data_IF_836701371277
#
_entry.id   IF_836701371277
#
_cell.length_a   1.000
_cell.length_b   1.000
_cell.length_c   1.000
_cell.angle_alpha   90.00
_cell.angle_beta   90.00
_cell.angle_gamma   90.00
#
_symmetry.space_group_name_H-M   'P 1'
#
loop_
_entity.id
_entity.type
_entity.pdbx_description
1 polymer ?
#
# COMPACT_ATOMS: atom_id res chain seq x y z
N UNK A 1 -15.42 15.87 25.26
CA UNK A 1 -14.08 16.20 24.91
C UNK A 1 -13.64 14.60 25.23
N UNK A 2 -13.01 13.83 24.30
CA UNK A 2 -12.30 12.72 24.33
C UNK A 2 -10.77 12.57 25.25
N UNK A 3 -10.49 11.85 26.35
CA UNK A 3 -9.59 11.78 27.09
C UNK A 3 -8.26 10.56 26.70
N UNK A 4 -9.05 10.05 25.77
CA UNK A 4 -7.95 8.78 25.92
C UNK A 4 -8.22 8.31 24.38
N UNK A 5 -6.99 7.49 23.96
CA UNK A 5 -6.89 6.86 22.73
C UNK A 5 -8.05 5.82 22.51
N UNK A 6 -8.43 5.08 23.30
CA UNK A 6 -9.86 4.46 22.98
C UNK A 6 -10.93 4.64 22.66
N UNK A 7 -11.08 6.29 23.01
CA UNK A 7 -12.36 6.99 23.26
C UNK A 7 -12.28 7.62 21.91
N UNK A 8 -10.81 7.85 21.54
CA UNK A 8 -10.87 8.47 20.27
C UNK A 8 -11.05 7.47 18.76
N UNK A 9 -10.47 6.85 19.12
CA UNK A 9 -10.59 5.46 18.38
C UNK A 9 -12.21 4.19 18.43
N UNK A 10 -13.00 4.99 19.21
CA UNK A 10 -14.51 4.45 19.36
C UNK A 10 -15.30 5.75 18.72
N UNK A 11 -14.98 6.90 18.58
CA UNK A 11 -15.66 7.86 18.16
C UNK A 11 -14.83 7.89 16.48
N UNK A 12 -14.20 7.24 15.83
CA UNK A 12 -13.36 7.32 14.36
C UNK A 12 -14.53 6.21 13.84
N UNK A 13 -14.17 4.95 14.80
CA UNK A 13 -14.57 3.57 13.97
C UNK A 13 -16.50 3.50 14.42
N UNK A 14 -16.99 4.16 15.15
CA UNK A 14 -18.33 4.43 14.95
C UNK A 14 -18.83 5.31 14.29
N UNK A 15 -18.08 5.81 13.14
CA UNK A 15 -18.54 6.25 12.03
C UNK A 15 -19.19 5.44 11.15
N UNK A 16 -20.19 5.72 9.74
CA UNK A 16 -20.53 5.21 8.74
C UNK A 16 -18.71 4.69 8.10
N UNK A 17 -18.68 3.69 7.63
CA UNK A 17 -17.80 3.61 7.43
C UNK A 17 -17.47 3.84 5.32
N UNK A 18 -18.63 3.32 5.13
CA UNK A 18 -18.74 3.70 3.71
C UNK A 18 -20.41 4.37 2.86
N UNK A 19 -19.90 5.83 2.99
CA UNK A 19 -21.49 6.45 1.92
C UNK A 19 -20.98 6.34 0.41
N UNK A 20 -22.07 5.86 -0.19
CA UNK A 20 -21.57 5.74 -1.99
C UNK A 20 -21.86 7.61 -1.82
N UNK A 21 -21.21 8.56 -2.36
CA UNK A 21 -21.66 9.97 -2.81
C UNK A 21 -21.25 10.02 -4.49
N UNK A 22 -22.08 10.63 -5.18
CA UNK A 22 -21.58 11.28 -7.01
C UNK A 22 -20.55 12.15 -6.92
N UNK A 23 -20.11 12.86 -5.70
CA UNK A 23 -18.90 13.79 -5.56
C UNK A 23 -18.60 14.03 -3.94
N UNK A 24 -17.77 15.06 -3.69
CA UNK A 24 -16.64 15.41 -2.86
C UNK A 24 -16.79 16.61 -2.17
N UNK A 25 -18.56 16.82 -2.07
CA UNK A 25 -19.30 17.88 -1.79
C UNK A 25 -18.83 18.28 0.09
N UNK A 26 -18.86 17.10 0.76
CA UNK A 26 -19.30 16.84 1.73
C UNK A 26 -17.23 16.77 2.62
N UNK A 27 -16.53 16.42 1.66
CA UNK A 27 -15.41 16.71 1.92
C UNK A 27 -14.59 17.80 1.82
N UNK A 28 -15.01 18.38 1.02
CA UNK A 28 -14.80 20.08 0.39
C UNK A 28 -15.21 20.51 1.71
N UNK A 29 -16.65 20.62 2.33
CA UNK A 29 -17.37 21.55 3.01
C UNK A 29 -16.23 21.27 4.37
N UNK A 30 -16.34 20.15 5.02
CA UNK A 30 -15.36 19.85 5.77
C UNK A 30 -14.28 20.23 5.89
N UNK A 31 -13.50 20.44 4.93
CA UNK A 31 -12.29 21.13 4.76
C UNK A 31 -11.80 22.51 5.07
N UNK A 32 -13.49 23.28 4.34
CA UNK A 32 -13.73 24.25 4.38
C UNK A 32 -13.57 25.36 5.91
N UNK A 33 -14.32 24.08 6.53
CA UNK A 33 -14.62 24.62 8.18
C UNK A 33 -13.30 24.49 9.14
N UNK A 34 -12.37 23.31 8.17
CA UNK A 34 -11.23 23.33 9.22
C UNK A 34 -10.12 24.04 8.87
N UNK A 35 -10.46 25.86 7.71
CA UNK A 35 -9.73 26.42 7.61
C UNK A 35 -8.58 25.74 6.26
N UNK A 36 -9.16 25.02 5.97
CA UNK A 36 -8.60 24.13 4.16
C UNK A 36 -7.24 23.85 4.93
N UNK A 37 -6.80 22.98 5.13
CA UNK A 37 -5.51 22.46 5.67
C UNK A 37 -4.28 22.49 4.59
N UNK A 38 -5.48 21.19 3.42
CA UNK A 38 -4.48 20.78 2.45
C UNK A 38 -4.05 21.73 1.61
N UNK A 39 -4.52 23.16 1.31
CA UNK A 39 -4.16 24.36 0.59
C UNK A 39 -2.64 24.05 1.35
N UNK A 40 -2.02 24.43 1.90
CA UNK A 40 -1.15 24.69 3.05
C UNK A 40 0.12 23.36 2.66
N UNK A 41 -0.23 22.29 2.41
CA UNK A 41 0.80 21.40 1.67
C UNK A 41 1.02 21.09 0.64
N UNK A 42 2.67 20.87 0.93
CA UNK A 42 3.52 20.79 -0.36
C UNK A 42 2.92 18.78 -0.99
N UNK A 43 2.42 18.09 -1.64
CA UNK A 43 1.82 17.07 -1.74
C UNK A 43 2.38 16.53 -3.10
N UNK A 44 2.84 14.56 -2.99
CA UNK A 44 2.76 13.75 -4.13
C UNK A 44 1.79 12.78 -3.58
N UNK A 45 0.99 12.86 -4.52
CA UNK A 45 -0.25 11.99 -4.44
C UNK A 45 -0.19 10.42 -5.20
N UNK A 46 -0.66 9.26 -4.33
CA UNK A 46 0.04 7.95 -4.96
C UNK A 46 -1.74 7.28 -4.88
N UNK A 47 -1.56 7.03 -6.68
CA UNK A 47 -3.22 5.97 -6.24
C UNK A 47 -2.53 4.47 -7.18
N UNK A 48 -3.42 3.16 -7.54
CA UNK A 48 -2.84 2.19 -7.76
C UNK A 48 -3.45 1.08 -7.45
N UNK A 49 -3.78 0.07 -8.20
CA UNK A 49 -4.43 -1.32 -7.55
C UNK A 49 -3.27 -1.52 -6.40
N UNK A 50 -2.34 -1.99 -6.83
CA UNK A 50 -1.03 -2.34 -5.58
C UNK A 50 0.00 -1.71 -5.94
N UNK A 51 1.22 -1.36 -4.97
CA UNK A 51 2.45 -1.10 -5.09
C UNK A 51 1.90 0.09 -4.24
N UNK A 52 0.77 1.14 -3.43
CA UNK A 52 0.62 2.53 -3.43
C UNK A 52 1.54 2.20 -1.99
N UNK A 53 1.51 1.52 -0.94
CA UNK A 53 2.48 1.73 0.16
C UNK A 53 3.60 1.47 0.18
N UNK A 54 4.20 0.64 -1.31
CA UNK A 54 5.76 0.34 -1.18
C UNK A 54 6.19 1.90 -1.71
N UNK A 55 5.71 2.21 -2.84
CA UNK A 55 5.88 3.71 -3.53
C UNK A 55 5.94 5.05 -2.39
N UNK A 56 4.85 4.84 -1.32
CA UNK A 56 5.09 5.65 -0.12
C UNK A 56 6.42 5.78 0.56
N UNK A 57 6.06 4.47 0.93
CA UNK A 57 8.16 4.67 1.75
C UNK A 57 9.30 5.06 0.95
N UNK A 58 9.35 4.48 -0.41
CA UNK A 58 10.71 4.89 -1.15
C UNK A 58 10.36 6.55 -0.88
N UNK A 59 9.25 6.74 -1.31
CA UNK A 59 9.32 8.67 -1.85
C UNK A 59 9.61 8.85 -0.08
N UNK A 60 9.57 8.46 0.95
CA UNK A 60 9.58 8.61 2.15
C UNK A 60 11.12 8.69 2.42
N UNK A 61 11.53 7.86 2.31
CA UNK A 61 12.91 7.47 2.57
C UNK A 61 13.81 8.89 1.30
N UNK A 62 13.28 8.55 0.36
CA UNK A 62 13.71 9.75 -0.38
C UNK A 62 14.19 11.02 -0.27
N UNK A 63 13.07 11.78 0.09
CA UNK A 63 12.74 13.27 0.61
C UNK A 63 13.63 13.16 1.88
N UNK A 64 13.25 12.23 2.90
CA UNK A 64 14.17 12.48 4.17
C UNK A 64 15.72 12.62 4.20
N UNK A 65 16.19 11.69 2.72
CA UNK A 65 17.49 11.89 2.23
C UNK A 65 18.28 13.41 2.08
N UNK A 66 17.17 14.30 1.74
CA UNK A 66 17.24 15.45 1.17
C UNK A 66 17.09 16.62 2.44
N UNK A 67 16.68 15.83 3.60
CA UNK A 67 16.51 16.52 4.89
C UNK A 67 15.60 17.60 5.25
N UNK A 68 14.30 16.75 4.45
CA UNK A 68 12.83 17.24 4.46
C UNK A 68 12.04 16.18 6.05
N UNK A 69 11.35 16.61 6.25
CA UNK A 69 10.61 16.27 7.52
C UNK A 69 9.28 15.69 6.24
N UNK A 70 8.86 14.44 6.02
CA UNK A 70 7.98 13.86 5.65
C UNK A 70 6.92 13.29 6.47
N UNK A 71 5.56 13.85 6.05
CA UNK A 71 4.39 13.21 6.31
C UNK A 71 3.98 12.03 5.35
N UNK A 72 3.56 10.81 6.03
CA UNK A 72 2.84 9.81 5.08
C UNK A 72 1.50 9.43 5.90
N UNK A 73 1.04 9.15 4.47
CA UNK A 73 -0.52 8.79 4.76
C UNK A 73 -0.96 7.70 4.00
N UNK A 74 -1.10 6.51 4.62
CA UNK A 74 -1.33 5.27 3.97
C UNK A 74 -2.58 4.78 4.59
N UNK A 75 -2.95 3.57 3.76
CA UNK A 75 -4.15 2.66 4.17
C UNK A 75 -4.01 0.97 3.44
N UNK A 76 -4.58 0.04 4.32
CA UNK A 76 -5.02 -0.21 5.89
C UNK A 76 -3.81 0.16 6.41
N UNK A 77 -3.56 0.19 7.82
CA UNK A 77 -2.49 -0.25 8.46
C UNK A 77 -2.80 -1.42 8.71
N UNK A 78 -1.38 -1.48 9.37
CA UNK A 78 -1.01 -3.12 9.45
C UNK A 78 -1.03 -3.56 10.82
N UNK A 79 -0.83 -2.77 12.22
CA UNK A 79 -0.41 -3.78 13.41
C UNK A 79 -1.77 -2.45 14.20
N UNK A 80 -0.89 -1.01 14.03
CA UNK A 80 -1.90 0.32 15.15
C UNK A 80 -2.42 0.88 14.21
N UNK A 81 -3.93 1.54 14.23
CA UNK A 81 -4.63 2.70 13.71
C UNK A 81 -3.50 3.53 13.27
N UNK A 82 -2.60 4.41 14.70
CA UNK A 82 -2.22 5.33 13.96
C UNK A 82 -0.73 5.44 13.15
N UNK A 83 -0.75 4.33 12.23
CA UNK A 83 0.12 3.97 10.99
C UNK A 83 -0.18 4.68 10.14
N UNK A 84 -1.76 5.12 10.14
CA UNK A 84 -2.39 5.54 8.73
C UNK A 84 -1.41 7.02 8.49
N UNK A 85 -0.87 7.86 9.95
CA UNK A 85 -0.26 8.97 9.81
C UNK A 85 0.84 9.01 10.31
N UNK A 86 1.47 9.25 9.58
CA UNK A 86 3.18 8.77 10.04
C UNK A 86 3.81 10.35 9.56
N UNK A 87 4.72 10.73 10.61
CA UNK A 87 5.95 11.98 10.40
C UNK A 87 7.35 10.82 9.97
N UNK A 88 7.92 11.18 9.22
CA UNK A 88 9.58 10.28 9.50
C UNK A 88 9.42 9.21 9.39
N UNK A 89 8.01 8.51 9.31
CA UNK A 89 8.04 7.21 9.44
C UNK A 89 7.88 6.79 10.75
N UNK A 90 7.65 7.76 11.57
CA UNK A 90 6.89 7.15 13.79
C UNK A 90 5.50 7.89 13.46
N UNK A 91 4.56 7.00 13.39
CA UNK A 91 3.09 6.82 13.75
C UNK A 91 2.74 7.64 14.74
N UNK A 92 1.77 8.50 14.22
CA UNK A 92 1.03 9.82 14.88
C UNK A 92 1.07 9.10 16.58
N UNK A 93 1.53 9.53 17.65
CA UNK A 93 1.45 9.59 18.93
C UNK A 93 0.15 9.44 19.65
N UNK A 94 -0.25 8.55 20.18
CA UNK A 94 -1.60 8.79 20.91
C UNK A 94 -2.40 10.09 21.26
N UNK A 95 -1.45 10.75 22.02
CA UNK A 95 -1.49 12.24 22.77
C UNK A 95 -2.13 13.13 21.28
N UNK A 96 -1.23 13.24 20.32
CA UNK A 96 -1.46 13.55 19.34
C UNK A 96 -2.90 13.02 18.36
N UNK A 97 -3.10 11.71 18.16
CA UNK A 97 -4.28 11.21 18.16
C UNK A 97 -6.09 11.69 18.32
N UNK A 98 -5.29 12.03 19.79
CA UNK A 98 -6.92 12.50 20.64
C UNK A 98 -6.97 13.95 20.29
N UNK A 99 -5.72 15.05 19.84
CA UNK A 99 -5.16 16.09 19.79
C UNK A 99 -6.44 16.52 18.51
N UNK A 100 -5.65 15.79 17.60
CA UNK A 100 -6.42 15.59 16.33
C UNK A 100 -7.97 15.06 16.45
N UNK A 101 -8.79 14.55 16.99
CA UNK A 101 -10.20 13.84 16.88
C UNK A 101 -10.58 14.96 17.82
N UNK A 102 -9.96 15.39 19.23
CA UNK A 102 -11.05 16.80 19.59
C UNK A 102 -10.48 18.06 18.55
N UNK A 103 -9.85 18.19 17.79
CA UNK A 103 -10.23 19.43 16.91
C UNK A 103 -10.87 19.13 15.29
N UNK A 104 -11.07 17.76 15.11
CA UNK A 104 -11.84 17.77 14.10
C UNK A 104 -13.50 17.52 14.36
N UNK A 105 -13.79 17.04 15.74
CA UNK A 105 -14.97 16.44 15.98
C UNK A 105 -16.34 17.44 16.64
N UNK A 106 -15.94 18.89 16.50
CA UNK A 106 -16.76 19.74 17.07
C UNK A 106 -17.37 20.23 15.61
N UNK A 107 -16.65 20.08 14.56
CA UNK A 107 -16.93 20.37 12.91
C UNK A 107 -17.76 19.07 12.36
N UNK A 108 -17.20 17.88 12.69
CA UNK A 108 -18.09 16.98 12.58
C UNK A 108 -19.46 16.70 13.32
N UNK A 109 -19.39 17.08 14.21
CA UNK A 109 -20.82 17.52 14.92
C UNK A 109 -21.57 18.36 14.42
N UNK A 110 -21.09 19.27 13.84
CA UNK A 110 -21.82 20.44 13.26
C UNK A 110 -22.82 19.92 11.86
N UNK A 111 -21.61 19.35 10.87
CA UNK A 111 -21.76 18.52 9.71
C UNK A 111 -22.84 17.61 10.15
N UNK A 112 -23.14 16.66 11.27
CA UNK A 112 -24.15 15.80 11.49
C UNK A 112 -25.22 16.75 11.30
N UNK A 113 -25.34 17.53 12.17
CA UNK A 113 -26.25 18.40 12.10
C UNK A 113 -27.30 18.95 10.77
N UNK A 114 -25.96 19.51 10.60
CA UNK A 114 -25.98 20.47 8.93
C UNK A 114 -26.59 19.86 7.43
N UNK A 115 -26.27 18.36 7.35
CA UNK A 115 -26.22 17.45 6.46
C UNK A 115 -27.26 16.60 6.14
N UNK A 116 -28.10 16.89 5.47
CA UNK A 116 -29.45 15.93 5.23
C UNK A 116 -29.15 14.64 5.45
N UNK A 117 -27.89 14.48 4.19
CA UNK A 117 -27.45 13.29 4.58
C UNK A 117 -26.35 12.22 5.39
N UNK A 118 -26.76 13.08 6.29
CA UNK A 118 -25.40 12.71 7.43
C UNK A 118 -23.67 13.18 7.43
N UNK A 119 -23.39 13.77 8.55
CA UNK A 119 -21.66 13.82 8.44
C UNK A 119 -20.90 12.88 7.81
N UNK A 120 -19.57 13.23 8.13
CA UNK A 120 -18.50 12.75 7.98
C UNK A 120 -18.13 11.53 7.87
N UNK A 121 -18.06 10.82 7.09
CA UNK A 121 -17.51 9.02 7.25
C UNK A 121 -15.86 8.97 8.06
N UNK A 122 -15.76 7.48 7.99
CA UNK A 122 -14.63 7.31 8.80
C UNK A 122 -13.53 7.82 8.05
N UNK A 123 -13.53 7.40 6.62
CA UNK A 123 -12.25 7.54 5.88
C UNK A 123 -11.92 9.05 5.96
N UNK A 124 -12.99 9.84 5.63
CA UNK A 124 -13.09 11.53 5.44
C UNK A 124 -12.39 12.07 7.30
N UNK A 125 -12.92 11.75 7.83
CA UNK A 125 -11.99 12.09 9.44
C UNK A 125 -10.71 11.86 9.57
N UNK A 126 -10.52 10.66 9.27
CA UNK A 126 -9.09 10.39 9.17
C UNK A 126 -7.88 11.08 8.17
N UNK A 127 -8.66 11.15 6.77
CA UNK A 127 -7.96 12.39 6.01
C UNK A 127 -8.43 13.82 6.90
N UNK A 128 -9.18 14.21 6.99
CA UNK A 128 -9.24 15.25 7.87
C UNK A 128 -8.11 15.48 8.55
N UNK A 129 -7.61 14.47 9.71
CA UNK A 129 -7.10 14.60 10.61
C UNK A 129 -5.69 14.44 10.37
N UNK A 130 -5.43 13.77 8.95
CA UNK A 130 -4.19 13.88 8.25
C UNK A 130 -3.48 15.43 8.46
N UNK A 131 -4.59 15.55 7.22
CA UNK A 131 -4.23 17.13 6.69
C UNK A 131 -4.31 18.53 8.10
N UNK A 132 -4.82 18.30 8.90
CA UNK A 132 -4.75 19.17 10.04
C UNK A 132 -3.39 18.90 11.10
N UNK A 133 -2.83 17.94 11.06
CA UNK A 133 -1.78 16.85 11.25
C UNK A 133 -0.77 17.35 10.75
N UNK A 134 -0.75 17.14 9.78
CA UNK A 134 0.74 17.87 8.86
C UNK A 134 1.15 19.20 8.73
N UNK A 135 -0.38 19.98 9.16
CA UNK A 135 -0.48 21.65 8.43
C UNK A 135 0.92 21.72 9.89
N UNK A 136 2.10 22.41 9.27
CA UNK A 136 3.07 23.20 10.04
C UNK A 136 4.14 22.41 10.43
N UNK A 137 3.89 21.15 10.42
CA UNK A 137 4.70 19.44 10.58
C UNK A 137 5.42 18.77 9.93
N UNK A 138 5.34 19.25 8.20
CA UNK A 138 5.98 18.37 7.36
C UNK A 138 6.48 19.62 6.43
N UNK A 139 7.24 19.06 5.79
CA UNK A 139 7.99 20.02 4.54
C UNK A 139 7.22 19.62 3.27
N UNK A 140 6.92 18.12 3.26
CA UNK A 140 5.87 17.52 2.16
C UNK A 140 5.24 16.36 3.04
N UNK A 141 4.17 15.81 2.15
CA UNK A 141 2.69 14.93 2.40
C UNK A 141 3.30 13.91 1.03
N UNK A 142 3.38 12.52 1.54
CA UNK A 142 3.36 11.36 0.87
C UNK A 142 2.09 10.61 1.09
N UNK A 143 0.90 11.19 -0.16
CA UNK A 143 -0.66 10.79 0.79
C UNK A 143 -0.87 9.77 -0.45
N UNK A 144 -1.52 8.56 0.48
CA UNK A 144 -1.95 7.53 -0.32
C UNK A 144 -3.32 7.40 -0.59
N UNK A 145 -3.44 7.63 -2.10
CA UNK A 145 -4.84 7.10 -2.07
C UNK A 145 -5.60 5.39 -1.47
N UNK A 146 -7.18 6.19 -0.83
CA UNK A 146 -7.50 4.69 -0.01
C UNK A 146 -8.44 3.92 -1.02
N UNK A 147 -9.56 4.17 -2.30
CA UNK A 147 -10.00 3.48 -3.13
C UNK A 147 -10.17 4.23 -4.07
N UNK A 148 -9.86 3.96 -5.54
CA UNK A 148 -10.34 4.80 -6.81
C UNK A 148 -9.62 5.47 -6.80
N UNK A 149 -9.82 6.96 -6.87
CA UNK A 149 -9.31 8.57 -7.35
C UNK A 149 -10.02 9.42 -7.36
N UNK A 150 -10.99 9.34 -8.13
CA UNK A 150 -11.95 10.57 -8.44
C UNK A 150 -12.59 11.05 -7.31
N UNK A 151 -13.10 10.20 -6.74
CA UNK A 151 -13.88 10.33 -5.47
C UNK A 151 -13.63 9.95 -3.83
N UNK A 152 -11.70 9.61 -4.27
CA UNK A 152 -11.63 9.62 -2.85
C UNK A 152 -11.02 10.73 -1.93
N UNK A 153 -11.50 10.60 -0.56
CA UNK A 153 -11.45 11.65 0.50
C UNK A 153 -10.14 12.29 0.12
N UNK A 154 -9.00 11.97 -0.28
CA UNK A 154 -7.74 12.62 -0.66
C UNK A 154 -7.44 13.35 -1.40
N UNK A 155 -8.88 13.37 -2.88
CA UNK A 155 -8.84 13.92 -3.50
C UNK A 155 -9.19 15.66 -3.57
N UNK A 156 -9.36 15.80 -2.43
CA UNK A 156 -9.32 17.72 -2.12
C UNK A 156 -8.06 18.40 -2.56
N UNK A 157 -6.92 17.53 -2.77
CA UNK A 157 -5.86 18.67 -2.69
C UNK A 157 -5.50 18.93 -4.16
N UNK A 158 -4.33 19.22 -4.76
CA UNK A 158 -3.42 19.60 -5.90
C UNK A 158 -2.36 18.99 -6.16
N UNK A 159 -1.73 18.03 -6.05
CA UNK A 159 -0.44 17.86 -5.86
C UNK A 159 0.67 18.35 -6.34
N UNK A 160 1.86 18.35 -6.48
CA UNK A 160 3.73 18.53 -7.10
C UNK A 160 3.58 17.80 -7.87
N UNK A 161 3.20 16.38 -7.88
CA UNK A 161 3.36 14.93 -8.61
C UNK A 161 2.36 13.96 -8.08
N UNK A 162 1.68 14.04 -9.58
CA UNK A 162 0.61 12.60 -9.29
C UNK A 162 1.52 11.18 -9.55
N UNK A 163 0.96 9.80 -8.86
CA UNK A 163 1.78 8.59 -9.46
C UNK A 163 0.50 7.27 -9.34
N UNK A 164 0.34 6.41 -10.40
CA UNK A 164 0.00 5.62 -10.54
C UNK A 164 0.61 4.49 -10.94
N UNK A 165 0.80 3.55 -9.97
CA UNK A 165 1.85 2.71 -9.52
C UNK A 165 1.02 1.76 -10.77
N UNK A 166 -0.19 0.82 -10.38
CA UNK A 166 -0.46 -0.54 -11.23
C UNK A 166 -2.18 -0.34 -11.05
N UNK A 167 -2.25 -0.98 -12.49
CA UNK A 167 -3.80 -1.02 -13.05
C UNK A 167 -3.82 -2.82 -12.86
N UNK A 168 -5.05 -2.97 -12.04
CA UNK A 168 -5.84 -4.00 -11.66
C UNK A 168 -6.87 -4.59 -11.42
N UNK A 169 -7.67 -6.01 -11.50
CA UNK A 169 -8.75 -6.00 -10.85
C UNK A 169 -8.81 -6.26 -9.32
N UNK A 170 -9.30 -5.04 -9.15
CA UNK A 170 -9.41 -5.15 -7.19
C UNK A 170 -10.81 -3.73 -7.28
N UNK A 171 -11.72 -4.35 -6.00
CA UNK A 171 -12.63 -3.12 -5.51
C UNK A 171 -13.45 -3.10 -6.99
N UNK A 172 -13.70 -4.16 -7.58
CA UNK A 172 -14.61 -4.17 -9.15
C UNK A 172 -16.05 -3.67 -8.38
N UNK A 173 -16.50 -3.81 -7.83
CA UNK A 173 -17.81 -3.34 -6.88
C UNK A 173 -18.27 -1.59 -6.74
N UNK A 174 -17.19 -0.93 -6.67
CA UNK A 174 -17.05 0.54 -6.53
C UNK A 174 -16.56 1.30 -7.60
N UNK A 175 -15.20 0.39 -8.42
CA UNK A 175 -14.53 1.17 -9.32
C UNK A 175 -15.02 0.32 -10.65
N UNK A 176 -15.86 -0.81 -11.13
CA UNK A 176 -16.48 -0.63 -12.31
C UNK A 176 -15.64 -2.64 -12.57
N UNK A 177 -16.07 -3.00 -13.70
CA UNK A 177 -15.93 -4.42 -13.74
C UNK A 177 -14.75 -4.51 -14.40
N UNK A 178 -14.39 -3.35 -14.96
CA UNK A 178 -13.04 -3.31 -16.29
C UNK A 178 -11.99 -2.97 -16.15
N UNK A 179 -10.85 -2.89 -17.07
CA UNK A 179 -9.47 -1.99 -16.15
C UNK A 179 -9.45 -0.59 -16.86
N UNK A 180 -10.30 -0.53 -18.23
CA UNK A 180 -10.57 0.97 -18.25
C UNK A 180 -10.93 1.71 -17.47
N UNK A 181 -12.51 1.15 -17.06
CA UNK A 181 -13.05 1.84 -15.81
C UNK A 181 -12.50 2.09 -14.67
N UNK A 182 -11.49 1.14 -14.19
CA UNK A 182 -11.06 1.23 -13.21
C UNK A 182 -9.85 2.43 -13.14
N UNK A 183 -8.74 2.11 -14.41
CA UNK A 183 -7.93 3.14 -14.81
C UNK A 183 -8.84 4.64 -14.93
N UNK A 184 -9.72 5.04 -15.43
CA UNK A 184 -10.61 5.99 -15.40
C UNK A 184 -10.70 6.52 -14.16
N UNK A 185 -11.08 5.71 -12.82
CA UNK A 185 -11.04 6.06 -10.99
C UNK A 185 -9.95 6.30 -10.97
N UNK A 186 -8.59 5.64 -11.38
CA UNK A 186 -7.30 6.13 -10.78
C UNK A 186 -7.27 7.59 -11.45
N UNK A 187 -6.86 7.77 -12.18
CA UNK A 187 -6.64 8.83 -13.46
C UNK A 187 -7.37 10.22 -12.62
N UNK A 188 -8.43 10.07 -11.70
CA UNK A 188 -9.19 11.20 -10.86
C UNK A 188 -8.04 12.01 -10.38
N UNK A 189 -6.69 11.29 -9.75
CA UNK A 189 -5.76 12.25 -8.94
C UNK A 189 -4.70 12.90 -10.40
N UNK A 190 -4.94 13.14 -11.35
CA UNK A 190 -3.98 13.65 -12.26
C UNK A 190 -4.83 15.14 -12.41
N UNK A 191 -4.22 15.99 -11.78
CA UNK A 191 -4.46 17.63 -11.65
C UNK A 191 -3.52 18.35 -12.83
N UNK A 192 -4.66 19.35 -13.47
CA UNK A 192 -4.34 20.44 -14.81
C UNK A 192 -2.65 21.04 -14.69
N UNK A 193 -2.04 20.46 -15.35
CA UNK A 193 -0.74 21.33 -15.48
C UNK A 193 0.48 20.34 -14.69
N UNK A 194 0.46 19.54 -14.16
CA UNK A 194 1.38 18.91 -13.14
C UNK A 194 1.64 17.75 -13.47
N UNK A 195 2.87 17.19 -13.29
CA UNK A 195 3.37 15.98 -13.70
C UNK A 195 2.63 14.62 -12.96
N UNK A 196 2.22 13.40 -14.31
CA UNK A 196 2.28 12.11 -13.79
C UNK A 196 2.78 10.98 -13.91
N UNK A 197 3.51 10.46 -13.42
CA UNK A 197 3.88 8.99 -13.04
C UNK A 197 3.63 7.66 -12.94
N UNK A 198 3.92 6.87 -14.29
CA UNK A 198 3.10 5.61 -14.25
C UNK A 198 4.28 4.39 -14.21
N UNK A 199 3.32 3.59 -13.53
CA UNK A 199 3.97 2.49 -14.03
C UNK A 199 3.64 1.50 -14.66
N UNK A 200 4.12 0.20 -14.62
CA UNK A 200 3.61 -0.62 -15.21
C UNK A 200 2.15 -1.25 -15.42
N UNK A 201 1.10 -0.94 -16.55
CA UNK A 201 -0.26 -0.86 -16.88
C UNK A 201 -0.68 -1.55 -17.66
N UNK A 202 -2.04 -2.05 -18.40
CA UNK A 202 -2.14 -2.88 -19.03
C UNK A 202 -2.74 -1.71 -20.09
N UNK A 203 -2.22 -2.34 -21.65
CA UNK A 203 -2.58 -1.22 -22.65
C UNK A 203 -3.46 -0.49 -22.51
N UNK A 204 -5.01 -1.54 -22.52
CA UNK A 204 -6.13 -0.95 -22.29
C UNK A 204 -6.58 0.25 -21.60
N UNK A 205 -5.72 0.14 -19.90
CA UNK A 205 -6.07 1.00 -19.08
C UNK A 205 -5.01 2.46 -19.04
N UNK A 206 -3.93 2.39 -20.22
CA UNK A 206 -2.99 2.86 -19.99
C UNK A 206 -3.64 4.11 -21.03
N UNK A 207 -4.15 3.86 -22.57
CA UNK A 207 -5.03 5.05 -22.92
C UNK A 207 -6.44 5.28 -22.13
N UNK A 208 -6.56 5.25 -21.14
CA UNK A 208 -7.87 6.44 -20.29
C UNK A 208 -6.53 7.06 -19.79
N UNK A 209 -5.56 6.62 -19.03
CA UNK A 209 -4.44 7.25 -18.35
C UNK A 209 -3.81 8.53 -19.12
N UNK A 210 -3.51 8.18 -20.35
CA UNK A 210 -2.93 9.08 -21.50
C UNK A 210 -4.05 9.74 -21.95
N UNK A 211 -5.66 9.59 -22.41
CA UNK A 211 -6.30 11.07 -22.52
C UNK A 211 -6.45 11.99 -21.39
N UNK A 212 -6.56 11.43 -19.89
CA UNK A 212 -6.92 12.24 -18.75
C UNK A 212 -5.70 12.84 -18.81
N UNK A 213 -4.30 12.61 -19.30
CA UNK A 213 -3.42 13.20 -18.67
C UNK A 213 -3.14 14.53 -20.19
N UNK A 214 -3.86 14.26 -21.08
CA UNK A 214 -3.85 15.02 -22.35
C UNK A 214 -4.83 16.11 -22.48
N UNK A 215 -6.10 15.96 -21.66
CA UNK A 215 -7.19 16.60 -21.19
C UNK A 215 -6.61 17.39 -19.85
N UNK A 216 -6.33 17.34 -19.44
CA UNK A 216 -5.63 18.05 -17.73
C UNK A 216 -4.17 18.58 -18.59
N UNK A 217 -3.66 18.57 -19.57
CA UNK A 217 -2.26 19.36 -19.93
C UNK A 217 -1.27 19.16 -19.24
N UNK A 218 -1.33 17.30 -18.57
CA UNK A 218 -0.29 17.01 -17.53
C UNK A 218 0.90 16.26 -18.02
N UNK A 219 1.97 16.52 -17.64
CA UNK A 219 3.40 16.00 -18.31
C UNK A 219 3.20 14.11 -17.94
N UNK A 220 3.45 13.52 -18.65
CA UNK A 220 3.14 11.72 -18.38
C UNK A 220 4.93 11.24 -18.20
N UNK A 221 4.57 10.31 -17.61
CA UNK A 221 6.26 9.93 -17.46
C UNK A 221 6.12 8.59 -17.53
N UNK A 222 5.92 7.61 -18.38
CA UNK A 222 5.84 6.27 -18.02
C UNK A 222 7.10 5.29 -18.22
N UNK A 223 6.95 4.49 -17.08
CA UNK A 223 7.59 2.71 -17.03
C UNK A 223 7.83 2.17 -18.59
N UNK A 224 9.20 2.35 -18.55
CA UNK A 224 9.90 1.45 -19.65
C UNK A 224 9.12 2.42 -21.39
N UNK A 225 9.10 3.48 -21.11
CA UNK A 225 8.88 4.71 -21.85
C UNK A 225 9.76 6.27 -21.65
N UNK A 226 9.07 6.77 -20.57
CA UNK A 226 10.09 8.00 -20.65
C UNK A 226 11.21 7.96 -19.37
N UNK A 227 10.62 6.83 -18.48
CA UNK A 227 11.53 6.02 -17.30
C UNK A 227 11.82 4.67 -17.91
N UNK A 228 13.71 4.77 -18.03
CA UNK A 228 13.98 3.03 -18.37
C UNK A 228 14.59 2.29 -17.38
N UNK A 229 13.81 1.36 -16.84
CA UNK A 229 14.15 0.54 -16.27
C UNK A 229 14.49 -1.00 -16.81
N UNK A 230 15.97 -1.70 -16.13
CA UNK A 230 16.48 -2.85 -16.24
C UNK A 230 16.91 -3.46 -15.06
N UNK A 231 16.32 -4.67 -15.21
CA UNK A 231 16.49 -5.09 -14.04
C UNK A 231 17.69 -6.17 -14.30
N UNK A 232 18.64 -6.53 -13.10
CA UNK A 232 19.85 -7.16 -12.93
C UNK A 232 19.85 -8.19 -11.74
N UNK A 233 19.32 -9.27 -12.51
CA UNK A 233 18.74 -10.44 -11.78
C UNK A 233 19.97 -10.78 -10.83
N UNK A 234 19.82 -10.73 -9.46
CA UNK A 234 20.64 -11.79 -8.54
C UNK A 234 19.96 -12.68 -7.25
N UNK A 235 20.69 -13.93 -6.74
CA UNK A 235 20.25 -14.15 -5.64
C UNK A 235 20.02 -13.96 -4.43
N UNK A 236 20.53 -12.50 -4.17
CA UNK A 236 21.03 -12.05 -2.64
C UNK A 236 19.46 -11.83 -2.32
N UNK A 237 19.40 -11.54 -1.37
CA UNK A 237 18.26 -10.50 -0.42
C UNK A 237 18.32 -9.36 -0.51
N UNK A 238 18.47 -8.81 -1.76
CA UNK A 238 18.26 -7.22 -2.63
C UNK A 238 17.94 -7.57 -4.30
N UNK A 239 17.34 -6.58 -4.76
CA UNK A 239 17.29 -5.97 -6.46
C UNK A 239 18.17 -5.38 -6.35
N UNK A 240 18.26 -5.33 -7.65
CA UNK A 240 19.11 -4.26 -8.44
C UNK A 240 18.62 -4.26 -9.44
N UNK A 241 19.15 -2.91 -10.52
CA UNK A 241 18.55 -2.62 -11.55
C UNK A 241 18.99 -1.39 -12.26
N UNK A 242 19.47 -1.17 -13.56
CA UNK A 242 19.71 -0.14 -13.96
C UNK A 242 18.71 1.00 -14.37
N UNK A 243 18.84 1.97 -13.48
CA UNK A 243 17.80 3.37 -13.79
C UNK A 243 18.10 4.53 -14.65
N UNK A 244 17.37 4.96 -15.94
CA UNK A 244 17.41 6.44 -16.37
C UNK A 244 16.19 6.91 -17.04
N UNK A 245 16.45 8.02 -16.50
CA UNK A 245 14.85 9.40 -16.36
C UNK A 245 15.76 10.60 -16.47
N UNK A 246 14.94 11.77 -17.06
CA UNK A 246 15.49 12.74 -17.05
C UNK A 246 16.69 13.58 -17.27
N UNK A 247 17.24 12.53 -18.00
CA UNK A 247 19.24 13.07 -18.32
C UNK A 247 20.06 12.30 -17.70
N UNK A 248 19.41 11.72 -16.30
CA UNK A 248 20.29 11.02 -15.42
C UNK A 248 20.45 9.68 -15.64
N UNK A 249 21.65 9.32 -15.30
CA UNK A 249 21.73 7.16 -15.63
C UNK A 249 22.44 6.76 -14.33
N UNK A 250 21.90 5.90 -13.82
CA UNK A 250 22.07 4.86 -12.39
C UNK A 250 22.65 3.48 -13.04
N UNK A 251 23.74 3.18 -12.90
CA UNK A 251 23.84 1.90 -13.74
C UNK A 251 23.41 0.72 -12.78
N UNK A 252 23.64 1.23 -11.66
CA UNK A 252 23.21 0.03 -10.09
C UNK A 252 22.13 1.00 -9.25
N UNK A 253 20.66 0.62 -9.02
CA UNK A 253 19.92 1.22 -7.82
C UNK A 253 19.76 -0.33 -7.02
N UNK A 254 19.53 -0.14 -6.03
CA UNK A 254 19.54 -1.16 -5.26
C UNK A 254 18.13 -1.03 -4.38
N UNK A 255 17.80 -2.12 -4.21
CA UNK A 255 16.50 -2.14 -3.26
C UNK A 255 16.46 -3.26 -2.34
N UNK A 256 15.82 -3.28 -1.37
CA UNK A 256 15.85 -4.94 -0.02
C UNK A 256 14.15 -5.32 -0.35
N UNK A 257 13.14 -4.49 -0.56
CA UNK A 257 12.28 -4.93 -1.16
C UNK A 257 12.06 -5.82 -2.03
N UNK A 258 12.09 -7.33 -1.80
CA UNK A 258 12.25 -7.93 -2.94
C UNK A 258 11.24 -7.62 -4.37
N UNK A 259 11.10 -8.24 -5.34
CA UNK A 259 10.44 -8.42 -6.42
C UNK A 259 10.31 -7.62 -7.65
N UNK A 260 10.32 -8.00 -8.98
CA UNK A 260 9.95 -7.01 -9.82
C UNK A 260 8.95 -6.34 -10.02
N UNK A 261 7.70 -6.63 -9.19
CA UNK A 261 6.92 -5.19 -8.70
C UNK A 261 7.60 -3.69 -7.68
N UNK A 262 8.36 -4.60 -6.91
CA UNK A 262 9.12 -3.17 -6.03
C UNK A 262 10.22 -2.60 -7.06
N UNK A 263 11.01 -3.05 -7.90
CA UNK A 263 11.71 -2.49 -8.67
C UNK A 263 11.14 -1.55 -9.50
N UNK A 264 9.51 -2.00 -9.70
CA UNK A 264 8.91 -0.94 -10.62
C UNK A 264 8.47 0.06 -10.04
N UNK A 265 7.73 0.19 -8.54
CA UNK A 265 7.46 0.86 -7.40
C UNK A 265 8.93 2.01 -7.11
N UNK A 266 9.92 1.33 -6.61
CA UNK A 266 11.39 1.78 -6.28
C UNK A 266 11.59 2.62 -7.79
N UNK A 267 11.10 2.48 -8.82
CA UNK A 267 11.67 3.70 -10.30
C UNK A 267 10.55 4.39 -10.14
N UNK A 268 8.83 4.29 -10.15
CA UNK A 268 7.57 5.40 -9.56
C UNK A 268 8.49 6.48 -8.77
N UNK A 269 8.93 5.84 -7.69
CA UNK A 269 9.13 6.76 -6.62
C UNK A 269 10.25 7.94 -6.55
N UNK A 270 11.88 6.72 -7.59
CA UNK A 270 12.54 7.73 -7.95
C UNK A 270 12.46 9.00 -9.21
N UNK A 271 11.55 8.44 -9.94
CA UNK A 271 11.18 9.29 -11.32
C UNK A 271 9.99 10.67 -10.45
N UNK A 272 9.35 10.08 -9.59
CA UNK A 272 8.63 11.37 -8.40
C UNK A 272 9.12 12.03 -7.64
N UNK A 273 10.08 11.64 -7.06
CA UNK A 273 11.12 12.24 -6.16
C UNK A 273 11.79 13.53 -7.70
N UNK A 274 12.66 12.98 -8.24
CA UNK A 274 13.27 13.45 -9.19
C UNK A 274 12.45 15.17 -9.82
N UNK A 275 11.15 14.71 -10.49
CA UNK A 275 10.55 15.63 -10.76
C UNK A 275 9.72 16.42 -9.39
N UNK A 276 9.76 16.04 -8.02
CA UNK A 276 9.47 16.89 -6.77
C UNK A 276 10.37 17.97 -6.86
N UNK A 277 11.62 17.61 -7.10
CA UNK A 277 12.67 17.94 -6.62
C UNK A 277 13.09 19.39 -7.90
N UNK A 278 13.01 19.09 -9.04
CA UNK A 278 13.00 19.62 -10.04
C UNK A 278 11.84 20.62 -10.03
N UNK A 279 10.96 21.11 -9.74
CA UNK A 279 9.79 21.74 -9.70
C UNK A 279 9.84 22.79 -8.74
N UNK A 280 10.76 22.47 -7.39
CA UNK A 280 11.25 23.06 -6.37
C UNK A 280 12.93 23.61 -6.16
N UNK A 281 13.04 23.37 -7.67
CA UNK A 281 14.84 23.87 -7.51
C UNK A 281 15.87 23.28 -6.75
N UNK A 282 15.62 21.97 -5.86
CA UNK A 282 15.86 21.73 -5.03
C UNK A 282 17.09 20.69 -5.23
N UNK A 283 18.50 21.40 -4.68
CA UNK A 283 19.61 19.91 -5.16
C UNK A 283 19.39 18.80 -4.41
N UNK A 284 20.24 17.98 -4.72
CA UNK A 284 19.93 16.32 -4.50
C UNK A 284 21.16 15.93 -4.39
N UNK A 285 21.80 14.44 -3.56
CA UNK A 285 22.97 14.12 -3.77
C UNK A 285 23.05 12.25 -3.90
N UNK A 286 23.25 12.18 -4.84
CA UNK A 286 23.02 10.67 -5.92
C UNK A 286 23.48 9.65 -5.10
N UNK A 287 24.19 10.23 -4.03
CA UNK A 287 25.20 8.65 -3.52
C UNK A 287 24.13 8.63 -2.15
N UNK A 288 23.67 9.66 -1.44
CA UNK A 288 22.95 9.86 -0.22
C UNK A 288 21.08 8.94 -0.71
N UNK A 289 20.84 9.75 -1.95
CA UNK A 289 19.67 9.28 -2.80
C UNK A 289 19.55 7.66 -2.88
N UNK A 290 20.50 7.22 -3.82
CA UNK A 290 20.63 5.85 -3.53
C UNK A 290 20.88 5.04 -2.22
N UNK A 291 21.29 5.48 -1.28
CA UNK A 291 21.94 4.58 -0.08
C UNK A 291 20.48 4.90 0.75
N UNK A 292 19.21 5.53 0.76
CA UNK A 292 18.00 5.50 1.22
C UNK A 292 16.85 4.60 0.61
N UNK A 293 17.14 4.98 -1.43
CA UNK A 293 16.60 3.53 -1.41
C UNK A 293 16.67 2.63 -1.00
N UNK A 294 17.93 1.82 -1.08
CA UNK A 294 18.29 0.62 -0.75
C UNK A 294 18.14 0.41 0.81
N UNK A 295 17.64 1.37 1.67
CA UNK A 295 17.17 0.71 2.66
C UNK A 295 16.35 1.17 3.94
N UNK A 296 15.46 1.39 2.24
CA UNK A 296 13.61 1.30 2.36
C UNK A 296 13.06 -0.12 2.82
N UNK A 297 12.46 0.00 4.04
CA UNK A 297 11.41 -1.23 4.58
C UNK A 297 10.16 -0.30 4.54
N UNK A 298 9.38 -1.63 4.92
CA UNK A 298 8.27 -1.35 4.04
C UNK A 298 7.29 -3.06 5.05
N UNK A 299 6.41 -2.92 6.18
CA UNK A 299 6.12 -3.68 6.89
C UNK A 299 4.91 -4.44 5.76
N UNK A 300 5.59 -5.99 6.26
CA UNK A 300 4.45 -6.71 5.29
C UNK A 300 4.29 -6.94 3.91
N UNK A 301 5.38 -6.79 3.36
CA UNK A 301 6.11 -6.91 1.97
C UNK A 301 7.13 -7.63 2.10
N UNK A 302 6.82 -9.35 1.47
CA UNK A 302 8.29 -10.06 1.62
C UNK A 302 9.14 -9.71 2.70
N UNK A 303 8.24 -9.55 4.23
CA UNK A 303 9.01 -9.07 4.97
C UNK A 303 9.70 -10.32 5.74
N UNK A 304 11.17 -10.48 6.13
CA UNK A 304 11.76 -11.60 6.87
C UNK A 304 11.04 -11.35 7.99
N UNK A 305 10.83 -12.02 8.75
CA UNK A 305 10.63 -12.15 10.44
C UNK A 305 11.66 -13.02 11.68
N UNK A 306 12.48 -13.87 10.97
CA UNK A 306 13.20 -14.84 11.00
C UNK A 306 14.49 -15.36 10.01
N UNK A 307 15.26 -14.92 10.26
CA UNK A 307 16.38 -15.69 9.26
C UNK A 307 16.60 -17.11 9.13
N UNK A 308 16.97 -17.63 10.39
CA UNK A 308 17.16 -19.06 10.45
C UNK A 308 15.69 -19.97 11.70
N UNK A 309 14.93 -20.74 11.04
CA UNK A 309 14.53 -20.50 10.10
C UNK A 309 14.04 -19.44 9.09
N UNK A 310 13.88 -19.13 7.82
CA UNK A 310 13.61 -18.15 6.93
C UNK A 310 12.39 -17.76 6.94
N UNK A 311 11.53 -17.18 7.67
CA UNK A 311 10.13 -17.02 7.69
C UNK A 311 9.70 -15.82 7.35
N UNK A 312 9.14 -15.78 6.34
CA UNK A 312 8.70 -14.01 5.40
C UNK A 312 6.80 -14.20 5.84
N UNK A 313 6.87 -12.84 6.30
CA UNK A 313 5.26 -12.22 5.73
C UNK A 313 5.32 -11.35 4.52
N UNK A 314 3.99 -11.98 4.16
CA UNK A 314 3.78 -11.07 2.93
C UNK A 314 1.81 -10.55 2.72
N UNK A 315 1.66 -9.77 2.41
CA UNK A 315 0.40 -8.80 2.48
C UNK A 315 -0.59 -8.87 1.19
N UNK A 316 -0.01 -10.16 0.39
CA UNK A 316 -0.76 -10.40 -1.21
C UNK A 316 -2.61 -10.89 -0.82
N UNK A 317 -3.22 -10.03 -1.31
CA UNK A 317 -4.55 -10.59 -0.75
C UNK A 317 -5.44 -10.32 -1.63
N UNK A 318 -4.94 -10.57 -3.57
CA UNK A 318 -5.76 -9.96 -4.42
C UNK A 318 -4.72 -11.04 -5.68
N UNK A 319 -5.68 -11.20 -7.03
CA UNK A 319 -5.27 -11.48 -7.97
C UNK A 319 -3.83 -11.32 -8.43
N UNK A 320 -3.78 -10.19 -8.50
CA UNK A 320 -2.72 -9.63 -9.39
C UNK A 320 -1.12 -9.58 -8.00
N UNK A 321 -1.62 -9.32 -6.86
CA UNK A 321 -0.65 -9.32 -5.31
C UNK A 321 -0.24 -10.50 -5.79
N UNK A 322 -1.02 -12.22 -5.83
CA UNK A 322 -0.26 -13.31 -5.65
C UNK A 322 -0.09 -13.93 -6.90
N UNK A 323 0.16 -12.93 -8.07
CA UNK A 323 0.40 -13.57 -9.38
C UNK A 323 2.01 -13.10 -9.07
N UNK A 324 2.36 -12.28 -8.57
CA UNK A 324 3.83 -11.71 -8.34
C UNK A 324 5.29 -12.60 -7.47
N UNK A 325 3.64 -13.02 -6.44
CA UNK A 325 4.42 -13.73 -5.42
C UNK A 325 5.05 -15.23 -5.64
N UNK A 326 4.67 -15.81 -6.32
CA UNK A 326 4.96 -16.81 -6.64
C UNK A 326 6.46 -16.94 -8.32
N UNK A 327 5.81 -15.58 -9.12
CA UNK A 327 7.38 -15.22 -10.08
C UNK A 327 8.43 -14.84 -9.05
N UNK A 328 8.44 -13.95 -8.00
CA UNK A 328 9.51 -13.77 -7.08
C UNK A 328 10.14 -14.75 -6.15
N UNK A 329 9.19 -16.43 -6.08
CA UNK A 329 9.47 -16.93 -5.22
C UNK A 329 10.47 -17.95 -5.95
N UNK A 330 10.07 -18.14 -7.55
CA UNK A 330 10.86 -19.19 -8.69
C UNK A 330 11.99 -18.34 -8.62
N UNK A 331 11.82 -17.04 -9.37
CA UNK A 331 13.29 -16.59 -9.74
C UNK A 331 13.90 -16.61 -8.23
N UNK A 332 14.29 -15.99 -7.28
CA UNK A 332 15.30 -15.89 -6.04
C UNK A 332 15.31 -17.70 -5.22
N UNK A 333 14.18 -18.01 -5.46
CA UNK A 333 14.00 -19.62 -4.03
C UNK A 333 13.73 -20.86 -4.91
N UNK A 334 13.83 -20.85 -6.24
CA UNK A 334 13.80 -22.27 -6.71
C UNK A 334 14.39 -23.67 -6.37
N UNK A 335 15.34 -23.02 -5.69
CA UNK A 335 16.08 -24.24 -5.00
C UNK A 335 15.82 -24.94 -3.66
N UNK A 336 15.04 -24.32 -3.23
CA UNK A 336 14.47 -24.11 -1.94
C UNK A 336 13.09 -25.08 -2.16
N UNK A 337 12.87 -25.97 -0.86
CA UNK A 337 11.42 -26.17 -0.54
C UNK A 337 10.79 -25.06 0.03
N UNK A 338 9.36 -24.82 -0.65
CA UNK A 338 8.92 -23.32 -0.38
C UNK A 338 7.23 -23.95 1.00
N UNK A 339 7.29 -23.80 1.94
CA UNK A 339 6.26 -24.06 2.64
C UNK A 339 5.65 -22.62 2.95
N UNK A 340 3.87 -22.81 2.89
CA UNK A 340 3.33 -21.68 2.66
C UNK A 340 2.07 -22.02 3.33
N UNK A 341 2.13 -21.21 4.31
CA UNK A 341 0.92 -20.72 5.10
C UNK A 341 -0.39 -19.88 4.59
N UNK A 342 -1.51 -20.28 4.48
CA UNK A 342 -2.31 -19.45 3.70
C UNK A 342 -3.71 -19.53 4.22
N UNK A 343 -3.99 -17.88 4.53
CA UNK A 343 -5.50 -17.76 4.75
C UNK A 343 -6.29 -16.38 4.50
N UNK A 344 -7.44 -16.53 3.72
CA UNK A 344 -7.88 -15.30 3.04
C UNK A 344 -9.03 -15.00 3.42
N UNK A 345 -9.39 -14.07 2.98
CA UNK A 345 -10.91 -13.95 3.41
C UNK A 345 -12.20 -14.08 1.73
N UNK A 346 -12.98 -14.62 2.46
CA UNK A 346 -13.95 -15.08 1.67
C UNK A 346 -14.71 -13.94 0.71
N UNK A 347 -14.41 -12.73 0.49
CA UNK A 347 -14.76 -11.97 -0.20
C UNK A 347 -14.02 -11.61 -1.43
N UNK A 348 -12.96 -12.22 -1.67
CA UNK A 348 -11.59 -12.21 -2.45
C UNK A 348 -11.67 -13.58 -3.53
N UNK A 349 -10.77 -13.49 -4.32
CA UNK A 349 -10.59 -14.79 -5.54
C UNK A 349 -9.74 -15.76 -5.16
N UNK A 350 -9.96 -16.32 -4.17
CA UNK A 350 -9.48 -17.35 -3.06
C UNK A 350 -9.43 -18.37 -3.57
N UNK A 351 -10.11 -19.18 -4.85
CA UNK A 351 -9.64 -20.32 -4.95
C UNK A 351 -8.64 -19.96 -6.80
N UNK A 352 -8.67 -18.82 -7.55
CA UNK A 352 -7.26 -18.36 -8.19
C UNK A 352 -6.11 -17.81 -7.36
N UNK A 353 -6.15 -17.28 -6.17
CA UNK A 353 -4.91 -17.17 -5.61
C UNK A 353 -3.98 -18.22 -5.22
N UNK A 354 -4.91 -19.30 -4.75
CA UNK A 354 -3.98 -20.70 -4.60
C UNK A 354 -3.85 -21.45 -5.44
N UNK A 355 -4.46 -21.79 -6.47
CA UNK A 355 -3.94 -22.02 -7.88
C UNK A 355 -2.68 -21.18 -8.54
N UNK A 356 -2.66 -19.81 -8.29
CA UNK A 356 -1.27 -19.04 -8.29
C UNK A 356 -0.01 -19.57 -7.35
N UNK A 357 -0.16 -19.74 -6.10
CA UNK A 357 0.62 -20.34 -5.36
C UNK A 357 1.13 -21.82 -5.95
N UNK A 358 0.03 -23.02 -6.01
CA UNK A 358 0.16 -24.29 -6.57
C UNK A 358 1.74 -24.26 -7.89
N UNK A 359 1.37 -23.01 -8.40
CA UNK A 359 2.42 -22.87 -9.66
C UNK A 359 4.15 -23.00 -8.84
N UNK A 360 3.83 -22.35 -7.57
CA UNK A 360 5.28 -22.52 -7.02
C UNK A 360 5.97 -23.84 -7.41
N UNK A 361 7.22 -23.79 -7.43
CA UNK A 361 8.10 -25.81 -7.62
C UNK A 361 8.55 -25.96 -6.16
N UNK A 362 7.81 -27.06 -5.79
CA UNK A 362 8.82 -27.74 -4.11
C UNK A 362 7.38 -27.02 -3.46
N UNK A 363 6.43 -26.73 -3.82
CA UNK A 363 5.65 -25.93 -2.34
C UNK A 363 4.87 -27.10 -1.52
N UNK A 364 4.69 -26.25 -0.32
CA UNK A 364 4.35 -27.57 0.66
C UNK A 364 3.06 -26.68 0.96
N UNK A 365 1.78 -26.49 0.85
CA UNK A 365 0.73 -25.48 1.62
C UNK A 365 -0.36 -26.10 2.43
N UNK A 366 -0.51 -24.96 3.46
CA UNK A 366 -1.35 -25.85 4.87
C UNK A 366 -2.15 -24.30 4.62
N UNK A 367 -3.22 -24.65 4.44
CA UNK A 367 -4.64 -23.40 4.25
C UNK A 367 -4.85 -23.79 6.24
N UNK A 368 -5.43 -22.39 6.05
CA UNK A 368 -5.61 -22.58 7.82
C UNK A 368 -6.20 -21.09 7.67
N UNK A 369 -7.29 -20.56 9.18
CA UNK A 369 -8.05 -19.65 9.04
C UNK A 369 -7.59 -18.60 9.95
N UNK A 370 -8.57 -17.51 9.99
CA UNK A 370 -8.02 -16.30 11.13
C UNK A 370 -9.20 -15.43 11.53
N UNK A 371 -9.14 -14.66 12.18
CA UNK A 371 -10.33 -13.75 12.70
C UNK A 371 -10.24 -12.41 11.48
N UNK A 372 -10.82 -12.87 10.74
CA UNK A 372 -11.27 -11.21 9.81
C UNK A 372 -12.19 -9.79 11.12
N UNK A 373 -11.60 -8.74 10.40
CA UNK A 373 -12.30 -7.72 10.54
C UNK A 373 -14.13 -7.59 10.98
N UNK A 374 -14.29 -7.30 12.10
CA UNK A 374 -16.04 -6.88 11.76
C UNK A 374 -16.65 -8.29 11.04
N UNK A 375 -17.27 -8.19 10.56
CA UNK A 375 -18.48 -9.13 9.71
C UNK A 375 -17.25 -9.82 8.70
N UNK A 376 -16.41 -9.86 8.53
CA UNK A 376 -15.77 -10.37 6.93
C UNK A 376 -15.31 -11.39 7.52
N UNK A 377 -15.64 -12.77 6.75
CA UNK A 377 -14.99 -14.09 7.58
C UNK A 377 -13.88 -14.59 6.41
N UNK A 378 -12.99 -15.14 7.15
CA UNK A 378 -12.18 -15.49 6.27
C UNK A 378 -12.58 -17.25 5.88
N UNK A 379 -12.13 -17.73 4.70
CA UNK A 379 -12.62 -18.68 3.90
C UNK A 379 -12.22 -20.37 4.62
N UNK A 380 -13.30 -20.63 4.57
CA UNK A 380 -13.30 -22.56 4.95
C UNK A 380 -11.97 -23.25 4.51
N UNK A 381 -11.32 -23.14 5.19
CA UNK A 381 -9.79 -23.88 4.60
C UNK A 381 -10.28 -25.50 4.31
N UNK A 382 -11.38 -25.99 4.93
CA UNK A 382 -11.53 -27.77 4.44
C UNK A 382 -12.45 -27.02 2.88
N UNK A 383 -13.41 -26.46 3.15
CA UNK A 383 -14.01 -26.45 1.90
C UNK A 383 -13.33 -26.29 0.33
N UNK A 384 -11.79 -24.97 0.85
CA UNK A 384 -11.07 -24.90 -0.08
C UNK A 384 -10.09 -25.90 -0.68
N UNK A 385 -9.86 -26.77 0.57
CA UNK A 385 -9.09 -28.00 0.30
C UNK A 385 -10.12 -28.81 -0.77
N UNK A 386 -11.49 -29.03 -0.21
CA UNK A 386 -11.63 -30.10 -1.34
C UNK A 386 -12.24 -29.54 -2.47
N UNK A 387 -12.22 -28.10 -2.98
CA UNK A 387 -11.85 -27.84 -4.30
C UNK A 387 -10.55 -28.48 -4.84
N UNK A 388 -9.18 -28.50 -4.59
CA UNK A 388 -8.05 -28.80 -4.87
C UNK A 388 -7.23 -30.17 -4.78
N UNK A 389 -8.29 -30.92 -4.15
CA UNK A 389 -8.34 -32.65 -4.17
C UNK A 389 -6.82 -33.56 -5.06
N UNK A 390 -6.82 -32.67 -5.61
CA UNK A 390 -5.75 -33.26 -6.69
C UNK A 390 -4.70 -33.05 -6.30
N UNK A 391 -4.19 -32.26 -5.66
CA UNK A 391 -2.53 -31.66 -4.96
C UNK A 391 -2.51 -31.77 -3.38
N UNK A 392 -1.62 -33.32 -3.17
CA UNK A 392 -1.50 -33.86 -2.41
C UNK A 392 -0.92 -33.19 -1.26
N UNK A 393 -0.21 -31.71 -1.77
CA UNK A 393 0.57 -31.18 -0.91
C UNK A 393 0.16 -29.81 -0.41
N UNK A 394 -1.23 -29.70 -0.38
CA UNK A 394 -1.97 -29.45 0.46
C UNK A 394 -2.97 -30.09 1.49
N UNK A 395 -2.38 -29.18 2.71
CA UNK A 395 -2.94 -29.39 4.15
C UNK A 395 -3.71 -28.46 4.50
N UNK A 396 -4.33 -28.86 5.19
CA UNK A 396 -5.33 -28.13 6.43
C UNK A 396 -5.33 -28.20 8.24
N UNK A 397 -5.16 -27.12 8.77
CA UNK A 397 -4.80 -27.02 9.96
C UNK A 397 -5.93 -25.40 10.34
N UNK A 398 -6.74 -26.17 11.71
CA UNK A 398 -7.72 -24.85 11.88
C UNK A 398 -6.78 -24.13 12.77
N UNK A 399 -5.87 -23.72 13.16
CA UNK A 399 -5.24 -22.82 14.14
C UNK A 399 -3.65 -22.57 13.70
N UNK A 400 -3.36 -21.14 13.03
CA UNK A 400 -2.33 -20.67 12.21
C UNK A 400 -1.60 -21.12 13.25
N UNK A 401 -0.97 -20.69 14.37
CA UNK A 401 0.14 -21.11 15.30
C UNK A 401 0.24 -22.29 14.75
N UNK A 402 -0.38 -23.63 15.05
CA UNK A 402 -0.31 -24.92 14.74
C UNK A 402 0.02 -25.27 13.16
N UNK A 403 -0.21 -24.41 12.54
CA UNK A 403 0.07 -24.68 10.92
C UNK A 403 1.56 -24.38 10.62
N UNK A 404 2.07 -22.97 11.17
CA UNK A 404 3.25 -22.42 11.40
C UNK A 404 4.18 -23.77 12.23
N UNK A 405 3.46 -23.49 13.34
CA UNK A 405 4.43 -24.86 13.90
C UNK A 405 4.44 -26.65 13.31
N UNK A 406 3.71 -26.89 12.20
CA UNK A 406 3.58 -28.02 11.51
C UNK A 406 5.08 -27.70 10.38
N UNK A 407 4.58 -26.64 9.79
CA UNK A 407 5.47 -26.16 8.76
C UNK A 407 6.99 -26.46 8.88
N UNK A 408 7.61 -25.40 9.75
CA UNK A 408 8.77 -25.38 10.92
C UNK A 408 9.18 -26.87 11.43
N UNK A 409 8.12 -28.10 11.71
CA UNK A 409 8.70 -29.18 12.21
C UNK A 409 9.50 -30.19 11.26
N UNK A 410 8.67 -29.91 9.68
CA UNK A 410 9.21 -30.16 8.59
C UNK A 410 10.34 -29.84 7.36
N UNK A 411 10.62 -28.48 8.00
CA UNK A 411 11.45 -27.69 7.26
C UNK A 411 12.80 -27.75 7.69
N UNK A 412 13.48 -27.94 6.83
CA UNK A 412 15.33 -28.00 6.80
C UNK A 412 15.61 -26.20 6.65
N UNK A 413 17.23 -26.17 7.39
CA UNK A 413 17.56 -24.45 7.81
C UNK A 413 17.70 -23.88 6.02
N UNK A 414 17.74 -24.56 5.16
CA UNK A 414 17.52 -23.95 3.85
C UNK A 414 16.62 -23.72 3.09
N UNK A 415 15.29 -24.07 3.38
CA UNK A 415 13.94 -24.10 3.32
C UNK A 415 13.16 -22.32 3.58
N UNK A 416 12.11 -21.95 2.95
CA UNK A 416 11.46 -20.83 3.00
C UNK A 416 9.98 -21.13 3.56
N UNK A 417 9.37 -20.15 4.61
CA UNK A 417 8.11 -20.82 4.96
C UNK A 417 7.52 -19.11 4.91
N UNK A 418 6.80 -19.07 3.77
CA UNK A 418 5.75 -18.01 3.34
C UNK A 418 4.50 -17.85 4.41
N UNK A 419 4.56 -16.03 5.30
CA UNK A 419 2.85 -16.60 5.61
C UNK A 419 2.06 -15.65 4.72
N UNK A 420 1.13 -15.58 4.10
CA UNK A 420 -0.02 -14.64 3.44
C UNK A 420 -1.22 -14.77 3.18
N UNK A 421 -1.66 -14.00 2.05
CA UNK A 421 -3.34 -14.57 1.61
C UNK A 421 -4.18 -12.98 2.21
N UNK A 422 -3.28 -12.19 3.90
CA UNK A 422 -4.34 -11.10 4.24
C UNK A 422 -4.14 -10.25 4.69
N UNK A 423 -3.70 -9.15 4.68
CA UNK A 423 -2.99 -7.95 5.68
C UNK A 423 -3.21 -8.02 6.65
N UNK A 424 -4.69 -8.96 7.31
CA UNK A 424 -4.88 -9.05 8.59
C UNK A 424 -4.38 -10.42 9.59
N UNK A 425 -4.39 -10.70 8.38
CA UNK A 425 -3.86 -12.99 8.63
C UNK A 425 -2.31 -12.07 9.27
N UNK A 426 -1.56 -11.64 8.32
CA UNK A 426 -0.24 -11.52 8.80
C UNK A 426 -0.04 -10.32 9.53
N UNK A 427 -0.69 -9.38 9.72
CA UNK A 427 -0.97 -8.25 11.37
C UNK A 427 -0.99 -9.50 12.79
N UNK A 428 -2.07 -10.44 12.56
CA UNK A 428 -1.86 -11.31 13.81
C UNK A 428 -0.54 -12.07 14.05
N UNK A 429 -0.07 -12.50 12.95
CA UNK A 429 1.15 -13.43 12.88
C UNK A 429 2.41 -12.50 13.30
N UNK A 430 2.39 -11.36 12.59
CA UNK A 430 3.31 -10.08 13.18
C UNK A 430 3.67 -9.98 13.92
N UNK A 431 2.46 -9.43 14.99
CA UNK A 431 2.07 -9.63 17.02
C UNK A 431 3.17 -10.29 17.43
N UNK A 432 2.18 -11.81 16.85
CA UNK A 432 2.94 -13.08 17.72
C UNK A 432 4.46 -12.81 17.52
N UNK A 433 5.19 -12.57 16.41
CA UNK A 433 6.63 -12.63 15.96
C UNK A 433 7.55 -11.28 16.94
N UNK A 434 6.54 -10.46 16.84
CA UNK A 434 7.24 -9.11 17.68
C UNK A 434 7.22 -8.95 19.26
N UNK A 435 5.70 -9.34 19.63
CA UNK A 435 5.51 -9.42 20.84
C UNK A 435 6.07 -10.46 22.13
N UNK A 436 6.55 -11.99 20.95
CA UNK A 436 7.33 -12.89 21.77
C UNK A 436 8.57 -12.16 22.11
N UNK A 437 9.50 -11.32 21.99
CA UNK A 437 10.22 -10.46 22.17
C UNK A 437 10.36 -10.00 23.85
N UNK A 438 9.32 -10.00 23.85
CA UNK A 438 9.24 -8.83 25.39
C UNK A 438 9.10 -9.99 26.86
#
# INVERSE_FOLDING_TARGET
>A
MISNYDDALAFIHGRTQFKKSDHLDRMRLFMARLGNPERQLSVIHVAGTNGKGSTVAFLRDLLMATGKTVGTFTSPFLMRFNERISVDGVPIPDQDLVEMVNRVKPVVDDLDQTLEEGGPTEFEIITAMMFCYFKDRVDVAVVEVGIGGILDSTNVLTPEVSVITTIGYDHMKLLGSTLPAIAGQKAGIIKHGKPVVVGRIPEEALAVIEKKAVDEKSPIYRLDHEIIVKPKPDRNWEESFKFQFDGFTFDTVKIQLLGQYQIANASCALAAFMLYQAAHHQPWDRHETLAALAKTVWPGRFEPVSQEPLIVLDGAHNEPAVTEVPQLLKQKFSDREIYIVFAVLADKQYEKMLTLLQTVPHHHIILTTFQGPGTRRAVDPDALKAKHNSDARIDVVDEWQLAIGTALKTMSSDDLLLITGSLYFISDVRHFFLDGDS
#
